data_IF_785857624148
#
_entry.id   IF_785857624148
#
_cell.length_a   1.000
_cell.length_b   1.000
_cell.length_c   1.000
_cell.angle_alpha   90.00
_cell.angle_beta   90.00
_cell.angle_gamma   90.00
#
_symmetry.space_group_name_H-M   'P 1'
#
loop_
_entity.id
_entity.type
_entity.pdbx_description
1 polymer ?
#
# COMPACT_ATOMS: atom_id res chain seq x y z
N UNK A 1 -30.72 -4.39 13.15
CA UNK A 1 -29.56 -5.73 12.46
C UNK A 1 -28.96 -4.58 11.02
N UNK A 2 -27.89 -4.61 11.13
CA UNK A 2 -27.47 -3.33 10.16
C UNK A 2 -26.70 -3.87 9.11
N UNK A 3 -27.33 -3.20 7.96
CA UNK A 3 -27.19 -3.76 5.91
C UNK A 3 -25.81 -3.12 5.94
N UNK A 4 -24.86 -4.29 5.60
CA UNK A 4 -23.75 -3.17 4.45
C UNK A 4 -23.42 -3.94 3.17
N UNK A 5 -23.50 -3.00 2.30
CA UNK A 5 -22.59 -3.05 0.94
C UNK A 5 -21.15 -2.71 1.04
N UNK A 6 -19.92 -3.99 0.62
CA UNK A 6 -18.75 -3.41 0.30
C UNK A 6 -18.37 -3.49 -1.02
N UNK A 7 -18.02 -2.08 -1.79
CA UNK A 7 -17.50 -1.66 -2.93
C UNK A 7 -15.97 -1.72 -3.01
N UNK A 8 -15.42 -2.51 -3.23
CA UNK A 8 -13.76 -2.77 -4.01
C UNK A 8 -13.92 -3.59 -4.60
N UNK A 9 -12.41 -3.11 -5.87
CA UNK A 9 -12.12 -4.38 -6.85
C UNK A 9 -10.62 -5.06 -6.25
N UNK A 10 -9.96 -4.97 -5.05
CA UNK A 10 -9.25 -5.65 -4.70
C UNK A 10 -10.04 -6.72 -3.15
N UNK A 11 -9.68 -7.70 -3.91
CA UNK A 11 -10.65 -9.18 -3.45
C UNK A 11 -9.71 -9.39 -2.17
N UNK A 12 -8.84 -8.91 -2.12
CA UNK A 12 -7.98 -9.37 -0.35
C UNK A 12 -8.29 -8.42 0.63
N UNK A 13 -8.74 -6.82 0.13
CA UNK A 13 -8.77 -6.27 1.39
C UNK A 13 -10.35 -5.90 1.29
N UNK A 14 -11.68 -6.48 0.52
CA UNK A 14 -12.78 -6.67 0.47
C UNK A 14 -12.58 -7.85 1.62
N UNK A 15 -12.40 -8.99 1.37
CA UNK A 15 -12.61 -10.43 2.28
C UNK A 15 -12.20 -10.11 3.52
N UNK A 16 -10.80 -9.43 3.92
CA UNK A 16 -10.42 -8.72 5.08
C UNK A 16 -11.50 -8.20 6.06
N UNK A 17 -11.91 -6.93 5.35
CA UNK A 17 -13.05 -6.13 5.49
C UNK A 17 -14.06 -6.76 6.31
N UNK A 18 -14.40 -7.96 4.89
CA UNK A 18 -15.71 -8.65 5.07
C UNK A 18 -15.58 -9.73 6.44
N UNK A 19 -14.55 -10.38 6.39
CA UNK A 19 -14.33 -11.16 7.78
C UNK A 19 -14.63 -10.03 8.98
N UNK A 20 -13.94 -9.41 9.42
CA UNK A 20 -13.75 -8.18 10.19
C UNK A 20 -15.82 -7.62 10.69
N UNK A 21 -16.19 -7.47 9.80
CA UNK A 21 -17.35 -7.42 9.90
C UNK A 21 -18.92 -8.46 10.36
N UNK A 22 -17.73 -9.52 9.84
CA UNK A 22 -19.01 -11.09 10.09
C UNK A 22 -19.05 -11.58 11.43
N UNK A 23 -17.97 -11.25 12.10
CA UNK A 23 -18.33 -11.79 13.58
C UNK A 23 -18.97 -10.80 14.51
N UNK A 24 -19.23 -10.00 14.16
CA UNK A 24 -20.39 -8.85 14.71
C UNK A 24 -22.09 -9.42 14.38
N UNK A 25 -22.70 -9.75 15.51
CA UNK A 25 -23.85 -10.44 15.78
C UNK A 25 -25.07 -8.97 14.79
N UNK A 26 -24.90 -7.99 15.01
CA UNK A 26 -25.65 -7.00 14.74
C UNK A 26 -25.05 -6.87 13.29
N UNK A 27 -24.39 -6.75 12.70
CA UNK A 27 -24.10 -6.83 11.31
C UNK A 27 -24.39 -7.96 10.16
N UNK A 28 -25.33 -7.65 9.06
CA UNK A 28 -25.46 -8.57 8.12
C UNK A 28 -24.64 -7.67 6.63
N UNK A 29 -23.43 -8.38 5.87
CA UNK A 29 -23.51 -8.13 4.85
C UNK A 29 -24.41 -8.20 3.59
N UNK A 30 -24.77 -7.82 2.92
CA UNK A 30 -25.91 -8.05 1.92
C UNK A 30 -25.88 -8.05 0.47
N UNK A 31 -24.29 -7.25 -0.08
CA UNK A 31 -23.72 -7.21 -1.21
C UNK A 31 -22.20 -7.36 -0.88
N UNK A 32 -21.71 -7.72 -2.23
CA UNK A 32 -20.20 -7.39 -2.43
C UNK A 32 -19.66 -7.16 -3.98
N UNK A 33 -19.53 -5.82 -4.33
CA UNK A 33 -19.58 -5.26 -5.88
C UNK A 33 -17.85 -5.53 -6.10
N UNK A 34 -17.39 -5.96 -7.04
CA UNK A 34 -16.04 -5.63 -7.35
C UNK A 34 -16.36 -4.75 -8.58
N UNK A 35 -17.34 -4.51 -9.71
CA UNK A 35 -17.52 -3.44 -10.24
C UNK A 35 -18.12 -2.12 -9.99
N UNK A 36 -18.08 -1.16 -10.77
CA UNK A 36 -19.08 -0.13 -10.51
C UNK A 36 -20.27 -1.23 -10.85
N UNK A 37 -20.90 -1.60 -11.77
CA UNK A 37 -22.31 -1.98 -12.22
C UNK A 37 -22.93 -2.68 -11.43
N UNK A 38 -22.20 -3.69 -10.37
CA UNK A 38 -22.79 -4.28 -9.48
C UNK A 38 -22.21 -3.10 -8.16
N UNK A 39 -21.83 -2.74 -8.09
CA UNK A 39 -22.48 -1.24 -6.95
C UNK A 39 -23.37 -0.78 -7.35
N UNK A 40 -23.37 -0.35 -7.98
CA UNK A 40 -25.14 0.35 -8.67
C UNK A 40 -25.85 -0.16 -8.08
N UNK A 41 -26.08 -1.49 -8.48
CA UNK A 41 -27.40 -2.38 -8.60
C UNK A 41 -27.76 -2.78 -6.84
N UNK A 42 -26.08 -2.80 -6.50
CA UNK A 42 -26.42 -3.34 -4.99
C UNK A 42 -27.38 -1.53 -4.27
N UNK A 43 -27.22 -0.73 -4.76
CA UNK A 43 -27.84 0.83 -4.19
C UNK A 43 -28.95 0.22 -4.48
N UNK A 44 -29.39 0.33 -5.86
CA UNK A 44 -30.75 0.00 -5.92
C UNK A 44 -31.56 -0.95 -5.36
N UNK A 45 -30.73 -1.99 -4.82
CA UNK A 45 -31.23 -2.75 -4.28
C UNK A 45 -31.66 -3.03 -2.71
N UNK A 46 -30.48 -2.62 -2.20
CA UNK A 46 -30.37 -2.66 -0.73
C UNK A 46 -31.03 -1.65 0.20
N UNK A 47 -31.87 -0.88 0.07
CA UNK A 47 -31.94 0.58 0.84
C UNK A 47 -31.73 0.21 1.78
N UNK A 48 -31.56 1.76 2.52
CA UNK A 48 -31.42 1.81 4.27
C UNK A 48 -30.47 0.83 4.66
N UNK A 49 -29.06 0.63 3.89
CA UNK A 49 -27.78 -0.09 4.36
C UNK A 49 -26.50 1.26 4.02
N UNK A 50 -25.88 0.60 4.80
CA UNK A 50 -25.07 1.49 5.47
C UNK A 50 -23.41 1.03 3.67
N UNK A 51 -23.36 1.80 2.82
CA UNK A 51 -22.12 1.38 1.82
C UNK A 51 -20.62 1.70 2.58
N UNK A 52 -19.50 0.80 2.00
CA UNK A 52 -18.80 0.72 2.15
C UNK A 52 -17.76 0.71 0.79
N UNK A 53 -17.09 2.07 0.20
CA UNK A 53 -16.54 1.84 -0.45
C UNK A 53 -15.14 2.52 -0.81
N UNK A 54 -14.38 1.70 -1.79
CA UNK A 54 -13.11 2.67 -2.45
C UNK A 54 -12.81 3.52 -2.56
N UNK A 55 -12.22 4.94 -2.41
CA UNK A 55 -11.83 5.94 -3.27
C UNK A 55 -11.35 5.64 -4.55
N UNK A 56 -10.87 4.94 -4.82
CA UNK A 56 -9.89 4.41 -6.07
C UNK A 56 -11.12 3.42 -7.09
N UNK A 57 -11.98 3.15 -6.37
CA UNK A 57 -13.01 2.04 -6.91
C UNK A 57 -14.21 2.90 -7.76
N UNK A 58 -14.48 3.71 -7.19
CA UNK A 58 -15.74 4.82 -7.19
C UNK A 58 -14.76 5.66 -7.00
N UNK A 59 -14.32 6.81 -8.40
CA UNK A 59 -13.65 8.13 -8.15
C UNK A 59 -14.89 9.57 -8.12
N UNK A 60 -16.48 9.03 -8.74
CA UNK A 60 -17.03 9.86 -9.27
C UNK A 60 -18.02 9.92 -7.85
N UNK A 61 -17.76 10.33 -6.45
CA UNK A 61 -18.34 10.31 -4.86
C UNK A 61 -19.66 11.35 -5.32
N UNK A 62 -19.59 12.34 -6.07
CA UNK A 62 -20.63 13.43 -6.55
C UNK A 62 -22.13 12.39 -6.81
N UNK A 63 -21.68 11.82 -7.91
CA UNK A 63 -22.77 10.86 -8.62
C UNK A 63 -23.29 9.29 -7.43
N UNK A 64 -21.90 8.94 -6.74
CA UNK A 64 -23.04 7.75 -6.12
C UNK A 64 -23.56 8.83 -4.63
N UNK A 65 -23.49 9.96 -3.73
CA UNK A 65 -23.65 10.12 -3.27
C UNK A 65 -25.24 10.79 -3.46
N UNK A 66 -25.29 11.15 -4.60
CA UNK A 66 -26.92 11.40 -5.24
C UNK A 66 -27.34 10.54 -4.93
N UNK A 67 -27.37 9.00 -5.51
CA UNK A 67 -27.85 8.15 -5.68
C UNK A 67 -28.04 7.05 -4.35
N UNK A 68 -26.88 7.23 -3.90
CA UNK A 68 -27.14 6.72 -2.90
C UNK A 68 -28.06 7.22 -1.46
N UNK A 69 -28.45 8.73 -1.82
CA UNK A 69 -29.15 9.42 -0.92
C UNK A 69 -30.57 9.33 -1.27
N UNK A 70 -31.32 9.25 -2.67
CA UNK A 70 -32.62 8.89 -3.60
C UNK A 70 -32.97 7.19 -2.36
N UNK A 71 -31.98 6.47 -2.44
CA UNK A 71 -32.42 5.38 -1.42
C UNK A 71 -31.59 4.72 -0.49
N UNK A 72 -31.44 6.17 0.38
CA UNK A 72 -31.52 5.93 2.11
C UNK A 72 -30.34 5.24 2.31
N UNK A 73 -29.18 4.79 1.60
CA UNK A 73 -28.14 4.24 1.79
C UNK A 73 -27.11 5.54 2.14
N UNK A 74 -26.51 5.36 3.43
CA UNK A 74 -25.31 6.43 4.15
C UNK A 74 -24.16 5.29 3.69
N UNK A 75 -23.22 6.53 3.22
CA UNK A 75 -21.69 6.73 2.86
C UNK A 75 -20.55 6.36 3.69
N UNK A 76 -19.90 5.17 3.48
CA UNK A 76 -18.84 4.96 3.73
C UNK A 76 -17.07 4.82 2.97
N UNK A 77 -16.48 5.98 3.13
CA UNK A 77 -15.36 5.99 2.22
C UNK A 77 -14.16 5.58 2.58
N UNK A 78 -13.44 4.52 2.26
CA UNK A 78 -12.18 4.48 2.63
C UNK A 78 -11.22 4.65 1.14
N UNK A 79 -10.59 6.37 2.13
CA UNK A 79 -10.22 7.17 1.38
C UNK A 79 -8.15 6.08 1.12
N UNK A 80 -7.70 6.82 0.37
CA UNK A 80 -6.28 6.65 0.21
C UNK A 80 -5.88 8.11 1.18
N UNK A 81 -4.18 7.50 1.61
CA UNK A 81 -3.75 8.75 2.86
C UNK A 81 -3.22 10.10 2.40
N UNK A 82 -3.70 10.01 0.60
CA UNK A 82 -3.02 11.82 -0.23
C UNK A 82 -4.71 11.60 -0.46
N UNK A 83 -5.98 11.57 -0.12
CA UNK A 83 -7.36 11.81 -0.66
C UNK A 83 -7.28 12.86 0.24
N UNK A 84 -8.15 14.10 -0.58
CA UNK A 84 -8.35 15.45 0.45
C UNK A 84 -9.95 15.18 1.84
N UNK A 85 -10.16 14.93 2.89
CA UNK A 85 -11.04 14.47 3.27
C UNK A 85 -12.56 15.43 2.55
N UNK A 86 -11.93 16.61 2.80
CA UNK A 86 -13.41 17.79 2.07
C UNK A 86 -13.79 17.57 0.79
N UNK A 87 -13.27 16.72 0.16
CA UNK A 87 -13.72 16.03 -0.97
C UNK A 87 -14.88 15.03 -1.30
N UNK A 88 -14.77 14.47 0.45
CA UNK A 88 -16.08 13.23 0.05
C UNK A 88 -16.92 14.07 1.63
N UNK A 89 -16.46 14.61 2.17
CA UNK A 89 -17.47 15.38 2.82
C UNK A 89 -18.44 16.34 2.57
N UNK A 90 -17.76 17.12 1.76
CA UNK A 90 -18.71 17.87 0.95
C UNK A 90 -19.65 17.42 -0.09
N UNK A 91 -19.37 16.38 -0.86
CA UNK A 91 -20.27 15.62 -1.07
C UNK A 91 -21.63 14.77 -0.27
N UNK A 92 -21.32 15.07 1.23
CA UNK A 92 -22.45 13.92 1.61
C UNK A 92 -21.79 12.64 2.64
N UNK A 93 -20.86 12.48 2.09
CA UNK A 93 -20.21 10.99 2.39
C UNK A 93 -20.13 11.14 4.29
N UNK A 94 -21.02 10.65 5.16
CA UNK A 94 -21.24 10.52 6.44
C UNK A 94 -19.48 9.73 7.17
N UNK A 95 -19.08 8.44 6.45
CA UNK A 95 -18.25 7.90 7.25
C UNK A 95 -16.58 8.45 5.72
N UNK A 96 -15.99 8.74 6.90
CA UNK A 96 -13.85 8.83 6.24
C UNK A 96 -13.32 8.03 7.23
N UNK A 97 -12.66 7.19 6.26
CA UNK A 97 -11.50 5.99 7.61
C UNK A 97 -10.27 5.78 6.20
N UNK A 98 -9.30 5.43 6.91
CA UNK A 98 -8.24 5.45 5.39
C UNK A 98 -8.00 3.90 5.86
N UNK A 99 -7.26 2.74 4.71
CA UNK A 99 -7.32 1.50 4.36
C UNK A 99 -5.92 1.04 5.69
N UNK A 100 -5.40 1.86 6.58
CA UNK A 100 -4.59 1.48 7.72
C UNK A 100 -5.88 1.70 8.86
N UNK A 101 -6.97 1.76 8.66
CA UNK A 101 -7.97 1.19 9.85
C UNK A 101 -7.63 0.10 10.34
N UNK A 102 -8.05 0.08 11.69
CA UNK A 102 -7.85 -1.02 13.05
C UNK A 102 -9.64 -0.99 12.63
N UNK A 103 -9.66 -2.87 13.35
CA UNK A 103 -11.22 -3.35 13.05
C UNK A 103 -11.91 -2.64 14.30
N UNK A 104 -11.17 -2.02 15.02
CA UNK A 104 -12.56 -1.43 16.17
C UNK A 104 -13.31 -0.15 15.81
N UNK A 105 -12.37 0.73 14.86
CA UNK A 105 -12.61 2.01 14.33
C UNK A 105 -13.48 1.53 12.90
N UNK A 106 -13.33 0.78 12.47
CA UNK A 106 -14.08 0.41 11.26
C UNK A 106 -15.59 0.04 11.67
N UNK A 107 -15.87 -0.85 13.02
CA UNK A 107 -17.07 -0.98 13.39
C UNK A 107 -17.51 0.12 14.22
N UNK A 108 -16.83 1.24 15.03
CA UNK A 108 -17.21 2.45 15.16
C UNK A 108 -17.85 3.00 14.28
N UNK A 109 -16.70 3.36 13.01
CA UNK A 109 -17.39 4.04 12.11
C UNK A 109 -18.81 3.94 11.40
N UNK A 110 -18.87 2.40 11.01
CA UNK A 110 -20.11 1.72 10.56
C UNK A 110 -21.61 1.75 11.32
N UNK A 111 -21.31 2.04 12.66
CA UNK A 111 -22.07 1.99 13.91
C UNK A 111 -23.12 3.33 13.77
N UNK A 112 -21.63 4.54 13.47
CA UNK A 112 -22.38 6.14 13.72
C UNK A 112 -22.88 6.62 12.56
N UNK A 113 -22.32 6.05 11.21
CA UNK A 113 -22.89 6.49 9.83
C UNK A 113 -24.31 5.81 10.12
N UNK A 114 -24.84 4.27 10.76
CA UNK A 114 -25.78 3.87 10.81
C UNK A 114 -27.08 4.95 11.65
N UNK A 115 -26.28 4.95 12.58
CA UNK A 115 -27.31 6.23 13.35
C UNK A 115 -27.81 7.66 12.90
N UNK A 116 -27.19 8.02 11.11
CA UNK A 116 -26.52 9.06 10.75
C UNK A 116 -25.34 10.33 11.20
N UNK A 117 -24.57 9.58 11.88
CA UNK A 117 -23.98 10.35 12.54
C UNK A 117 -22.73 10.25 11.39
N UNK A 118 -22.04 11.68 11.64
CA UNK A 118 -20.63 11.84 10.73
C UNK A 118 -19.61 11.00 11.65
N UNK A 119 -18.83 10.30 11.18
CA UNK A 119 -17.53 10.06 11.44
C UNK A 119 -16.04 10.01 10.23
N UNK A 120 -15.18 11.01 10.80
CA UNK A 120 -14.03 11.21 10.05
C UNK A 120 -12.68 10.30 11.10
N UNK A 121 -12.36 9.73 10.59
CA UNK A 121 -10.55 8.97 11.02
C UNK A 121 -9.61 10.42 11.42
N UNK A 122 -9.11 10.62 12.24
CA UNK A 122 -8.03 11.71 12.62
C UNK A 122 -7.28 10.83 11.65
N UNK A 123 -6.55 11.55 10.71
CA UNK A 123 -5.46 11.53 10.10
C UNK A 123 -3.98 11.75 10.83
N UNK A 124 -4.51 11.85 11.71
CA UNK A 124 -3.20 12.20 13.30
C UNK A 124 -2.93 10.86 13.61
N UNK A 125 -4.03 9.72 14.12
CA UNK A 125 -4.08 8.52 14.60
C UNK A 125 -4.30 7.51 13.65
N UNK A 126 -4.24 8.03 12.39
CA UNK A 126 -3.54 7.38 11.53
C UNK A 126 -2.30 7.37 11.30
N UNK A 127 -1.02 6.53 11.86
CA UNK A 127 0.39 6.49 11.81
C UNK A 127 -0.10 7.02 10.40
N UNK A 128 0.22 8.18 10.48
CA UNK A 128 0.81 8.95 8.92
C UNK A 128 1.83 7.75 8.51
N UNK A 129 1.24 7.38 6.99
CA UNK A 129 1.81 6.30 6.54
C UNK A 129 3.21 7.57 6.27
N UNK A 130 4.54 7.11 7.02
CA UNK A 130 5.71 7.29 6.09
C UNK A 130 5.77 6.24 5.94
N UNK A 131 5.11 6.91 4.72
CA UNK A 131 5.38 6.49 3.03
C UNK A 131 4.70 4.80 3.17
N UNK A 132 3.72 4.05 3.43
CA UNK A 132 3.68 2.56 3.67
C UNK A 132 4.55 1.70 4.07
N UNK A 133 4.88 1.67 5.63
CA UNK A 133 6.20 1.50 5.83
C UNK A 133 6.06 0.24 5.13
N UNK A 134 7.27 0.56 4.20
CA UNK A 134 7.95 -0.64 3.21
C UNK A 134 7.93 -1.81 3.51
N UNK A 135 7.30 -2.31 4.87
CA UNK A 135 7.56 -4.10 5.46
C UNK A 135 8.50 -4.47 4.81
N UNK A 136 8.01 -5.07 3.29
CA UNK A 136 8.83 -5.95 2.39
C UNK A 136 9.83 -5.34 2.20
N UNK A 137 9.86 -3.93 1.83
CA UNK A 137 11.66 -4.04 1.48
C UNK A 137 12.53 -3.65 2.85
N UNK A 138 11.59 -3.37 3.81
CA UNK A 138 12.32 -3.32 5.06
C UNK A 138 12.83 -4.65 5.35
N UNK A 139 12.20 -5.57 5.62
CA UNK A 139 12.03 -6.99 5.72
C UNK A 139 13.62 -7.67 4.38
N UNK A 140 13.32 -7.58 3.30
CA UNK A 140 14.60 -7.49 2.49
C UNK A 140 15.47 -7.09 2.82
N UNK A 141 15.53 -5.56 2.93
CA UNK A 141 16.84 -5.08 3.22
C UNK A 141 17.69 -5.20 4.64
N UNK A 142 16.72 -6.03 5.52
CA UNK A 142 17.14 -6.66 6.83
C UNK A 142 18.03 -8.26 6.64
N UNK A 143 17.46 -8.98 5.02
CA UNK A 143 18.34 -10.31 4.91
C UNK A 143 19.48 -9.52 3.53
N UNK A 144 19.76 -8.85 3.32
CA UNK A 144 20.93 -8.49 2.48
C UNK A 144 21.78 -7.65 3.09
N UNK A 145 23.31 -8.52 3.03
CA UNK A 145 24.33 -7.69 3.56
C UNK A 145 24.99 -6.52 2.94
N UNK A 146 25.92 -5.36 3.91
CA UNK A 146 26.07 -4.30 3.46
C UNK A 146 26.79 -4.52 1.50
N UNK A 147 27.77 -5.76 1.30
CA UNK A 147 28.15 -5.91 -0.11
C UNK A 147 27.12 -6.04 -0.67
N UNK A 148 26.11 -6.61 -0.49
CA UNK A 148 24.75 -7.10 -1.35
C UNK A 148 24.07 -5.86 -1.52
N UNK A 149 23.72 -4.83 -0.52
CA UNK A 149 23.12 -3.61 -0.52
C UNK A 149 24.29 -2.86 -1.58
N UNK A 150 25.49 -2.86 -1.77
CA UNK A 150 26.14 -1.80 -2.53
C UNK A 150 26.04 -2.48 -4.02
N UNK A 151 26.25 -3.43 -4.11
CA UNK A 151 25.72 -4.18 -5.75
C UNK A 151 24.53 -4.06 -5.79
N UNK A 152 23.21 -3.82 -5.38
CA UNK A 152 21.62 -3.35 -5.50
C UNK A 152 22.02 -2.14 -5.95
N UNK A 153 22.80 -0.91 -5.28
CA UNK A 153 23.06 0.24 -5.38
C UNK A 153 22.92 0.53 -6.95
N UNK A 154 24.32 -0.28 -7.59
CA UNK A 154 25.27 -0.22 -8.58
C UNK A 154 24.52 -0.22 -9.56
N UNK A 155 23.27 -2.14 -9.21
CA UNK A 155 22.38 -2.57 -10.31
C UNK A 155 21.60 -1.09 -10.72
N UNK A 156 20.73 -0.69 -9.42
CA UNK A 156 19.94 0.86 -10.09
C UNK A 156 20.14 1.67 -10.41
N UNK A 157 21.81 1.76 -10.95
CA UNK A 157 22.47 2.98 -11.49
C UNK A 157 22.66 2.41 -12.65
N UNK A 158 22.52 1.27 -13.15
CA UNK A 158 22.78 1.02 -14.30
C UNK A 158 24.14 0.94 -14.91
N UNK A 159 25.25 -0.13 -13.60
CA UNK A 159 26.45 -0.54 -14.19
C UNK A 159 26.76 -1.85 -14.82
N UNK A 160 27.40 -2.02 -15.13
CA UNK A 160 27.37 -3.32 -15.43
C UNK A 160 28.48 -4.07 -14.31
N UNK A 161 27.95 -5.71 -14.89
CA UNK A 161 28.69 -6.58 -13.56
C UNK A 161 30.04 -6.36 -13.98
N UNK A 162 31.03 -6.23 -14.54
CA UNK A 162 32.52 -5.52 -14.47
C UNK A 162 32.71 -4.43 -14.31
N UNK A 163 31.77 -3.56 -14.10
CA UNK A 163 32.07 -1.98 -13.56
C UNK A 163 32.05 -2.43 -12.02
N UNK A 164 30.71 -2.98 -11.64
CA UNK A 164 30.85 -3.32 -10.52
C UNK A 164 32.18 -4.01 -9.78
N UNK A 165 32.50 -4.92 -10.38
CA UNK A 165 34.00 -5.48 -10.05
C UNK A 165 35.12 -4.83 -9.99
N UNK A 166 35.24 -3.69 -10.57
CA UNK A 166 36.00 -2.76 -10.90
C UNK A 166 35.54 -2.07 -9.47
N UNK A 167 34.79 -1.43 -9.35
CA UNK A 167 34.11 -0.40 -7.94
C UNK A 167 34.39 -1.57 -7.06
N UNK A 168 34.46 -2.85 -7.09
CA UNK A 168 34.29 -3.43 -5.22
C UNK A 168 35.89 -4.03 -4.77
N UNK A 169 36.57 -3.82 -6.26
CA UNK A 169 37.79 -4.60 -6.04
C UNK A 169 37.81 -5.98 -5.90
N UNK A 170 36.98 -6.17 -6.74
CA UNK A 170 36.98 -8.18 -7.10
C UNK A 170 36.70 -8.50 -8.32
N UNK A 171 36.29 -10.05 -9.02
CA UNK A 171 35.39 -10.08 -10.16
C UNK A 171 34.47 -10.21 -10.86
N UNK A 172 34.25 -10.40 -11.98
CA UNK A 172 33.03 -10.40 -12.17
C UNK A 172 31.99 -11.44 -11.91
N UNK A 173 33.09 -12.46 -12.06
CA UNK A 173 32.28 -13.81 -11.27
C UNK A 173 32.06 -13.78 -9.86
N UNK A 174 32.52 -12.93 -9.29
CA UNK A 174 32.23 -12.33 -7.45
C UNK A 174 30.96 -11.95 -7.34
N UNK A 175 30.72 -11.23 -8.73
CA UNK A 175 29.64 -9.97 -8.65
C UNK A 175 28.37 -11.37 -9.36
N UNK A 176 28.79 -11.92 -10.26
CA UNK A 176 27.45 -13.01 -10.39
C UNK A 176 27.04 -13.92 -9.31
N UNK A 177 28.02 -14.35 -8.16
CA UNK A 177 27.65 -14.98 -7.23
C UNK A 177 26.78 -14.54 -6.21
N UNK A 178 27.17 -12.96 -6.00
CA UNK A 178 26.61 -12.29 -5.04
C UNK A 178 24.96 -11.89 -5.39
N UNK A 179 24.81 -11.73 -6.97
CA UNK A 179 23.81 -11.57 -8.00
C UNK A 179 22.60 -12.71 -7.73
N UNK A 180 23.30 -13.95 -7.35
CA UNK A 180 22.58 -14.70 -7.41
C UNK A 180 21.67 -15.10 -5.99
N UNK A 181 22.48 -14.63 -5.10
CA UNK A 181 22.12 -15.13 -3.48
C UNK A 181 21.11 -13.15 -3.55
N UNK A 182 21.80 -12.22 -4.06
CA UNK A 182 20.52 -11.55 -3.61
C UNK A 182 19.01 -11.91 -4.33
N UNK A 183 19.12 -12.34 -5.69
CA UNK A 183 17.75 -12.73 -6.42
C UNK A 183 16.93 -14.02 -5.55
N UNK A 184 17.70 -14.91 -4.58
CA UNK A 184 17.40 -15.77 -4.38
C UNK A 184 16.73 -15.20 -2.52
N UNK A 185 17.49 -14.07 -1.83
CA UNK A 185 16.55 -13.43 -0.66
C UNK A 185 15.59 -12.65 -0.99
N UNK A 186 15.75 -11.60 -2.19
CA UNK A 186 14.36 -11.49 -2.65
C UNK A 186 13.24 -11.72 -3.46
N UNK A 187 13.34 -12.71 -3.88
CA UNK A 187 12.58 -13.15 -4.55
C UNK A 187 12.52 -12.74 -6.30
N UNK A 188 13.55 -12.35 -6.71
CA UNK A 188 13.36 -12.08 -8.33
C UNK A 188 14.14 -12.62 -9.18
N UNK A 189 13.75 -12.86 -10.38
CA UNK A 189 14.57 -14.04 -11.41
C UNK A 189 15.80 -13.05 -12.31
N UNK A 190 15.50 -11.84 -13.02
CA UNK A 190 16.28 -11.55 -13.05
C UNK A 190 16.82 -9.89 -12.74
N UNK A 191 17.49 -9.05 -13.32
CA UNK A 191 18.40 -8.17 -13.24
C UNK A 191 17.19 -6.89 -13.13
N UNK A 192 16.47 -6.93 -14.39
CA UNK A 192 15.41 -5.90 -14.54
C UNK A 192 14.58 -5.97 -13.26
N UNK A 193 14.02 -7.51 -12.72
CA UNK A 193 12.89 -7.44 -11.87
C UNK A 193 13.33 -6.78 -10.64
N UNK A 194 15.11 -6.98 -10.34
CA UNK A 194 15.61 -6.79 -9.49
C UNK A 194 15.49 -5.21 -9.22
N UNK A 195 15.85 -4.29 -10.31
CA UNK A 195 15.78 -2.60 -10.29
C UNK A 195 14.42 -2.35 -10.23
N UNK A 196 13.40 -2.90 -10.22
CA UNK A 196 12.34 -2.08 -10.76
C UNK A 196 11.64 -2.52 -8.69
N UNK A 197 12.00 -3.91 -8.59
CA UNK A 197 11.51 -4.60 -6.94
C UNK A 197 12.40 -2.98 -6.14
N UNK A 198 13.79 -2.69 -6.31
CA UNK A 198 14.54 -1.60 -5.73
C UNK A 198 13.61 -0.35 -5.62
N UNK A 199 13.04 0.02 -6.70
CA UNK A 199 12.61 1.20 -6.43
C UNK A 199 11.50 1.35 -6.73
N UNK A 200 10.34 0.73 -6.41
CA UNK A 200 9.14 0.07 -6.02
C UNK A 200 9.41 0.56 -4.45
N UNK A 201 10.29 -0.10 -3.61
CA UNK A 201 10.40 -0.44 -2.41
C UNK A 201 11.20 0.43 -2.07
N UNK A 202 10.99 2.00 -1.12
CA UNK A 202 12.07 3.41 -1.16
C UNK A 202 12.97 2.54 -0.12
N UNK A 203 12.45 1.99 1.18
CA UNK A 203 13.48 1.64 2.65
C UNK A 203 14.62 0.48 1.70
N UNK A 204 14.42 0.06 0.45
CA UNK A 204 15.41 -0.83 0.04
C UNK A 204 16.56 0.43 -0.51
N UNK A 205 15.73 1.26 -1.76
CA UNK A 205 16.52 2.05 -2.84
C UNK A 205 17.41 3.06 -1.31
N UNK A 206 17.09 3.39 -0.53
CA UNK A 206 17.59 4.20 0.65
C UNK A 206 18.25 3.76 0.92
N UNK A 207 18.56 2.14 1.70
CA UNK A 207 20.37 1.51 2.47
C UNK A 207 20.78 1.14 1.46
N UNK A 208 20.55 0.92 0.05
CA UNK A 208 21.12 0.79 -0.89
C UNK A 208 22.06 1.80 -1.41
N UNK A 209 21.55 3.32 -1.47
CA UNK A 209 21.80 4.25 -2.04
C UNK A 209 22.87 4.38 -0.68
N UNK A 210 22.25 4.55 0.77
CA UNK A 210 23.48 5.03 1.50
C UNK A 210 25.27 4.25 1.80
N UNK A 211 24.40 3.02 1.21
CA UNK A 211 26.04 1.64 1.26
C UNK A 211 26.75 2.00 0.17
N UNK A 212 26.19 2.91 -0.75
CA UNK A 212 26.77 3.21 -1.97
C UNK A 212 27.92 4.59 -1.32
N UNK A 213 27.35 5.73 -0.59
CA UNK A 213 27.70 6.96 -0.82
C UNK A 213 29.03 6.08 -0.10
N UNK A 214 28.98 5.57 0.86
CA UNK A 214 30.46 4.73 1.42
C UNK A 214 31.36 4.31 0.97
N UNK A 215 31.49 4.26 -0.62
CA UNK A 215 32.47 3.86 -1.46
C UNK A 215 33.14 5.51 -2.11
N UNK A 216 32.36 6.19 -1.92
CA UNK A 216 33.48 7.87 -2.29
C UNK A 216 34.11 7.97 -1.14
N UNK A 217 33.95 8.24 0.57
CA UNK A 217 34.66 8.40 0.98
C UNK A 217 36.06 7.47 1.53
N UNK A 218 36.40 6.43 1.14
CA UNK A 218 37.87 5.62 1.16
C UNK A 218 39.24 6.46 0.36
N UNK A 219 39.82 6.76 0.75
CA UNK A 219 41.62 7.52 0.58
C UNK A 219 41.85 6.66 -0.68
N UNK A 220 42.46 6.72 -1.24
CA UNK A 220 43.12 5.53 -2.48
C UNK A 220 44.20 5.10 -1.52
N UNK A 221 44.23 3.66 -1.24
CA UNK A 221 45.03 2.57 -0.89
C UNK A 221 46.74 2.95 -1.58
N UNK A 222 47.41 3.10 -0.62
CA UNK A 222 48.90 4.04 -0.95
C UNK A 222 49.50 2.66 -1.37
N UNK A 223 49.49 1.79 -2.33
CA UNK A 223 49.82 0.29 -2.07
C UNK A 223 49.78 0.28 -3.91
N UNK A 224 50.12 0.62 -4.74
CA UNK A 224 50.91 0.75 -6.16
C UNK A 224 51.87 1.48 -6.32
N UNK A 225 53.47 1.82 -5.69
CA UNK A 225 54.33 1.98 -6.09
C UNK A 225 55.80 1.67 -5.83
N UNK A 226 55.34 0.08 -6.67
CA UNK A 226 56.81 -0.18 -6.68
C UNK A 226 57.00 -1.11 -7.95
#
# INVERSE_FOLDING_TARGET
MLKIILADNQAIFRAGIAKVLAVEDDVRIVAQAQTVEQAMMAVEKFRGSVMIYASSFLPDTIHLATVAHESGIQLVVIAESNDPPERYLSAGVLGLIFRSVESAELLRCVRKVNAGESYVQDSRTVPRNVESEDFVGARVRDRLTPKELKIVALIVQGFKNKEIANQLGTTEQVVKNYLRNVYDKIGVSDRLELALFTIHHRILAEAAAASAATIRTAPPNPSSAN
#
